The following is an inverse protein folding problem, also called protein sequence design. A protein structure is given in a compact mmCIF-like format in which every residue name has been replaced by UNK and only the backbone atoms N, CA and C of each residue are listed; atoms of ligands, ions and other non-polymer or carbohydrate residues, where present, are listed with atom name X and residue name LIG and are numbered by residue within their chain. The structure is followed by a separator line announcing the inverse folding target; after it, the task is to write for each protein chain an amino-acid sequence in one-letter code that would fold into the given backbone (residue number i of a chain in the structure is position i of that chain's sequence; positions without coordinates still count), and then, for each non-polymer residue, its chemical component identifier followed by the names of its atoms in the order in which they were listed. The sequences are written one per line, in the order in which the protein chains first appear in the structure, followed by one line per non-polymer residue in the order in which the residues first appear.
data_IF_489742876878
#
_entry.id   IF_489742876878
#
_cell.length_a   1.000
_cell.length_b   1.000
_cell.length_c   1.000
_cell.angle_alpha   90.00
_cell.angle_beta   90.00
_cell.angle_gamma   90.00
#
_symmetry.space_group_name_H-M   'P 1'
#
loop_
_entity.id
_entity.type
_entity.pdbx_description
1 polymer ?
#
# COMPACT_ATOMS: atom_id res chain seq x y z
N UNK A 1 13.78 -2.43 20.22
CA UNK A 1 13.13 -2.49 19.24
C UNK A 1 11.71 -2.92 18.91
N UNK A 2 10.82 -1.94 18.38
CA UNK A 2 9.67 -1.95 18.36
C UNK A 2 9.08 -3.07 17.67
N UNK A 3 8.47 -4.11 18.21
CA UNK A 3 7.34 -5.10 18.07
C UNK A 3 6.15 -4.25 17.21
N UNK A 4 5.74 -4.27 16.17
CA UNK A 4 4.64 -3.63 15.66
C UNK A 4 3.82 -4.25 14.45
N UNK A 5 2.61 -4.15 14.07
CA UNK A 5 1.67 -4.98 13.46
C UNK A 5 0.99 -4.10 11.94
N UNK A 6 0.91 -5.10 10.98
CA UNK A 6 0.65 -3.83 9.76
C UNK A 6 -0.48 -4.58 8.86
N UNK A 7 -1.35 -3.93 8.52
CA UNK A 7 -2.44 -4.58 7.57
C UNK A 7 -2.33 -3.89 6.16
N UNK A 8 -1.84 -4.72 5.02
CA UNK A 8 -1.20 -3.34 3.92
C UNK A 8 -2.42 -4.00 2.99
N UNK A 9 -3.06 -3.16 2.26
CA UNK A 9 -3.67 -3.25 1.29
C UNK A 9 -2.69 -2.84 -0.01
N UNK A 10 -2.85 -2.93 -0.93
CA UNK A 10 -2.03 -2.77 -2.29
C UNK A 10 -2.95 -2.94 -3.08
N UNK A 11 -3.38 -1.55 -4.29
CA UNK A 11 -4.23 -1.78 -5.12
C UNK A 11 -4.20 -1.21 -6.31
N UNK A 12 -4.90 -0.84 -7.53
CA UNK A 12 -4.28 -0.26 -8.77
C UNK A 12 -5.68 1.13 -8.02
N UNK A 13 -4.90 2.31 -7.97
CA UNK A 13 -5.90 3.18 -8.03
C UNK A 13 -7.06 3.86 -9.68
N UNK A 14 -8.19 2.76 -9.28
CA UNK A 14 -9.38 3.17 -10.79
C UNK A 14 -9.92 4.39 -10.05
N UNK A 15 -10.11 5.73 -10.69
CA UNK A 15 -11.42 6.62 -10.51
C UNK A 15 -12.09 7.07 -11.84
N UNK A 16 -12.97 7.03 -11.65
CA UNK A 16 -13.85 7.04 -10.83
C UNK A 16 -14.61 5.62 -10.27
N UNK A 17 -13.88 4.55 -10.50
CA UNK A 17 -14.30 3.12 -10.50
C UNK A 17 -14.02 2.63 -9.26
N UNK A 18 -14.32 1.18 -8.85
CA UNK A 18 -13.86 0.92 -7.75
C UNK A 18 -12.65 0.12 -8.18
N UNK A 19 -11.46 0.70 -7.18
CA UNK A 19 -9.99 0.01 -6.93
C UNK A 19 -9.45 -1.12 -7.12
N UNK A 20 -8.62 -1.65 -8.21
CA UNK A 20 -8.75 -2.99 -8.47
C UNK A 20 -7.65 -3.64 -7.42
N UNK A 21 -7.94 -4.39 -6.59
CA UNK A 21 -7.34 -5.08 -4.95
C UNK A 21 -6.21 -6.05 -5.84
N UNK A 22 -4.94 -6.21 -5.43
CA UNK A 22 -3.83 -6.54 -6.03
C UNK A 22 -3.66 -7.49 -4.97
N UNK A 23 -3.80 -6.96 -3.52
CA UNK A 23 -3.14 -8.27 -2.57
C UNK A 23 -3.18 -7.20 -1.26
N UNK A 24 -3.87 -8.14 0.02
CA UNK A 24 -3.66 -7.88 1.20
C UNK A 24 -3.02 -8.87 2.07
N UNK A 25 -1.85 -8.31 2.86
CA UNK A 25 -1.01 -9.10 3.69
C UNK A 25 -1.84 -8.53 5.44
N UNK A 26 -1.01 -9.29 5.88
CA UNK A 26 -1.33 -8.63 7.52
C UNK A 26 0.16 -9.49 8.37
N UNK A 27 0.70 -8.54 9.02
CA UNK A 27 2.27 -9.02 8.84
C UNK A 27 2.53 -7.97 10.85
N UNK A 28 3.63 -8.83 11.49
CA UNK A 28 4.16 -8.08 12.51
C UNK A 28 5.39 -8.37 11.79
N UNK A 29 6.37 -7.29 12.34
CA UNK A 29 7.82 -7.21 12.64
C UNK A 29 8.37 -6.29 13.64
N UNK A 30 10.02 -6.74 13.29
CA UNK A 30 10.66 -5.59 14.44
C UNK A 30 11.69 -4.45 13.51
N UNK A 31 11.33 -4.72 12.57
CA UNK A 31 11.98 -3.64 11.38
C UNK A 31 11.62 -2.32 11.19
N UNK A 32 12.31 -1.23 11.23
CA UNK A 32 12.35 0.20 12.14
C UNK A 32 11.70 0.81 10.18
N UNK A 33 12.13 0.00 8.99
CA UNK A 33 11.87 0.08 7.31
C UNK A 33 11.28 -0.98 6.30
N UNK A 34 10.48 -0.67 5.98
CA UNK A 34 9.68 -2.60 5.46
C UNK A 34 9.59 -2.15 4.10
N UNK A 35 10.41 -2.68 3.36
CA UNK A 35 10.47 -2.31 2.30
C UNK A 35 9.90 -3.27 1.70
N UNK A 36 8.98 -3.27 0.72
CA UNK A 36 7.85 -4.18 0.12
C UNK A 36 8.42 -4.49 -1.63
N UNK A 37 8.76 -5.29 -1.90
CA UNK A 37 8.63 -5.39 -3.64
C UNK A 37 7.59 -6.63 -4.10
N UNK A 38 7.00 -6.01 -4.76
CA UNK A 38 5.68 -6.74 -5.43
C UNK A 38 6.39 -6.61 -6.84
N UNK A 39 6.48 -8.09 -7.24
CA UNK A 39 7.09 -8.36 -8.70
C UNK A 39 5.05 -9.12 -9.22
N UNK A 40 5.38 -8.81 -10.54
CA UNK A 40 4.32 -10.19 -10.98
C UNK A 40 3.09 -9.68 -11.00
N UNK A 41 2.39 -8.62 -10.47
CA UNK A 41 1.17 -7.86 -10.75
C UNK A 41 0.47 -8.11 -11.75
N UNK A 42 0.13 -8.66 -12.09
CA UNK A 42 -1.12 -9.09 -13.34
C UNK A 42 -2.60 -8.18 -13.05
N UNK A 43 -2.71 -7.62 -13.49
CA UNK A 43 -3.58 -6.50 -13.81
C UNK A 43 -4.33 -6.98 -14.75
N UNK A 44 -5.76 -6.99 -15.06
CA UNK A 44 -6.35 -7.06 -16.42
C UNK A 44 -7.23 -6.02 -17.00
N UNK A 45 -6.73 -6.03 -17.93
CA UNK A 45 -7.37 -4.93 -19.15
C UNK A 45 -7.03 -3.25 -18.87
N UNK A 46 -6.68 -2.82 -18.49
CA UNK A 46 -6.95 -1.24 -18.41
C UNK A 46 -6.26 -1.04 -19.91
N UNK A 47 -7.15 0.31 -20.40
CA UNK A 47 -6.76 0.91 -21.64
C UNK A 47 -5.63 2.28 -21.60
N UNK A 48 -4.84 2.16 -20.31
CA UNK A 48 -4.45 3.34 -19.71
C UNK A 48 -2.76 2.33 -20.09
N UNK A 49 -1.63 3.36 -20.33
CA UNK A 49 -0.58 2.76 -20.97
C UNK A 49 0.36 2.46 -19.38
N UNK A 50 -0.21 2.71 -18.28
CA UNK A 50 0.24 2.46 -17.14
C UNK A 50 -0.63 2.19 -16.43
N UNK A 51 -0.74 1.58 -15.13
CA UNK A 51 -1.34 1.17 -13.22
C UNK A 51 -0.80 2.23 -12.82
N UNK A 52 -1.63 2.75 -12.10
CA UNK A 52 -1.00 3.67 -11.17
C UNK A 52 -1.75 2.61 -9.43
N UNK A 53 -0.11 2.25 -9.22
CA UNK A 53 -0.36 1.22 -8.30
C UNK A 53 -0.35 2.16 -6.48
N UNK A 54 -1.20 2.17 -6.05
CA UNK A 54 -0.89 2.58 -4.45
C UNK A 54 -1.38 1.14 -3.29
N UNK A 55 -0.87 2.08 -2.17
CA UNK A 55 -1.13 1.11 -0.41
C UNK A 55 -2.14 2.09 0.25
N UNK A 56 -3.09 1.01 1.12
CA UNK A 56 -3.07 1.63 2.33
C UNK A 56 -2.50 0.64 3.24
N UNK A 57 -1.88 1.14 4.30
CA UNK A 57 -1.42 0.86 5.96
C UNK A 57 -1.98 1.01 6.70
N UNK A 58 -2.68 0.11 7.22
CA UNK A 58 -2.94 0.14 9.27
C UNK A 58 -1.76 -0.23 9.89
N UNK A 59 -1.44 0.06 10.19
CA UNK A 59 -0.23 -0.17 10.91
C UNK A 59 -0.25 0.82 12.87
N UNK A 60 0.57 -0.03 13.81
CA UNK A 60 1.08 0.14 14.98
C UNK A 60 2.26 0.97 15.34
N UNK A 61 3.23 1.23 13.81
CA UNK A 61 4.01 1.19 14.22
C UNK A 61 4.58 3.07 14.59
N UNK A 62 4.19 2.99 15.65
CA UNK A 62 4.03 4.84 16.17
C UNK A 62 4.56 4.67 17.33
N UNK A 63 5.01 5.70 18.11
CA UNK A 63 5.79 5.96 19.77
C UNK A 63 4.78 5.56 20.93
N UNK A 64 3.52 5.90 19.97
CA UNK A 64 2.40 5.58 21.51
C UNK A 64 1.82 4.32 21.25
N UNK A 65 1.86 3.42 20.12
CA UNK A 65 1.68 2.31 19.98
C UNK A 65 0.27 2.45 19.30
N UNK A 66 -0.36 3.58 18.76
CA UNK A 66 -1.94 3.42 18.47
C UNK A 66 -1.60 3.60 17.34
N UNK A 67 -2.46 2.63 16.60
CA UNK A 67 -3.24 2.00 15.42
C UNK A 67 -3.12 3.50 14.48
N UNK A 68 -2.70 3.51 12.90
CA UNK A 68 -2.81 4.66 11.86
C UNK A 68 -3.21 4.06 11.02
N UNK A 69 -3.43 5.12 10.20
CA UNK A 69 -3.62 5.29 8.87
C UNK A 69 -2.43 5.49 7.72
N UNK A 70 -1.88 4.78 7.13
CA UNK A 70 -0.93 5.59 6.31
C UNK A 70 -1.10 5.03 4.58
N UNK A 71 -1.74 6.40 3.91
CA UNK A 71 -2.20 6.09 2.47
C UNK A 71 -1.46 7.32 1.83
N UNK A 72 -0.76 7.04 0.80
CA UNK A 72 0.12 7.92 0.25
C UNK A 72 -0.32 9.09 -0.92
N UNK A 73 -0.04 10.32 -0.83
CA UNK A 73 -0.62 10.98 -1.89
C UNK A 73 -1.23 10.64 -3.40
N UNK A 74 0.31 10.33 -3.92
CA UNK A 74 0.82 9.77 -5.35
C UNK A 74 0.77 8.16 -5.19
N UNK A 75 0.29 7.85 -6.61
CA UNK A 75 0.37 6.40 -6.95
C UNK A 75 1.85 5.95 -7.34
N UNK A 76 2.39 4.93 -7.65
CA UNK A 76 3.68 4.56 -8.36
C UNK A 76 3.34 4.33 -9.33
N UNK A 77 3.35 4.94 -10.41
CA UNK A 77 3.19 4.44 -12.36
C UNK A 77 3.87 2.85 -12.59
N UNK A 78 3.27 2.15 -12.95
CA UNK A 78 3.68 1.23 -13.66
C UNK A 78 3.10 0.76 -14.89
N UNK A 79 4.22 0.43 -16.07
CA UNK A 79 3.73 0.19 -17.46
C UNK A 79 3.31 -0.56 -17.56
N UNK A 80 2.08 -0.84 -18.55
CA UNK A 80 1.23 -2.26 -18.80
C UNK A 80 2.13 -3.03 -19.70
N UNK A 81 3.17 -2.36 -20.62
CA UNK A 81 3.69 -3.86 -21.15
C UNK A 81 4.89 -3.80 -20.59
N UNK A 82 5.39 -4.85 -20.56
CA UNK A 82 6.89 -5.23 -20.15
C UNK A 82 6.76 -6.13 -18.98
N UNK A 83 7.45 -6.17 -18.02
CA UNK A 83 7.72 -6.37 -16.78
C UNK A 83 7.25 -5.60 -15.82
N UNK A 84 6.07 -6.15 -15.34
CA UNK A 84 5.12 -5.03 -13.76
C UNK A 84 5.93 -5.46 -12.63
N UNK A 85 6.54 -4.45 -12.01
CA UNK A 85 7.14 -4.38 -10.88
C UNK A 85 6.76 -3.20 -10.13
N UNK A 86 6.02 -3.64 -8.83
CA UNK A 86 6.27 -1.73 -8.49
C UNK A 86 6.98 -1.93 -6.98
N UNK A 87 7.91 -0.85 -7.16
CA UNK A 87 8.44 -0.63 -5.58
C UNK A 87 7.93 0.61 -4.39
N UNK A 88 7.71 -0.75 -3.72
CA UNK A 88 6.82 0.30 -2.48
C UNK A 88 7.62 0.57 -1.21
N UNK A 89 8.05 1.77 -1.38
CA UNK A 89 8.90 2.12 -0.12
C UNK A 89 7.77 3.04 0.70
N UNK A 90 7.41 1.84 2.45
CA UNK A 90 6.74 2.32 3.34
C UNK A 90 7.61 2.86 4.37
N UNK A 91 7.48 4.28 4.57
CA UNK A 91 7.96 5.07 6.05
C UNK A 91 6.74 4.77 6.88
N UNK A 92 6.83 3.99 7.98
CA UNK A 92 5.00 3.98 8.77
C UNK A 92 5.99 4.44 10.29
N UNK A 93 7.02 4.98 10.60
CA UNK A 93 7.45 4.60 11.95
C UNK A 93 6.95 6.38 12.29
N UNK A 94 5.66 6.76 12.65
CA UNK A 94 4.76 7.63 13.22
C UNK A 94 4.41 8.43 12.31
N UNK A 95 4.16 8.12 11.23
CA UNK A 95 3.26 8.32 9.75
C UNK A 95 1.92 7.57 9.81
N UNK A 96 0.81 8.35 9.22
CA UNK A 96 -0.37 8.12 8.91
C UNK A 96 -1.08 9.23 10.01
N UNK A 97 -2.30 8.72 9.51
CA UNK A 97 -3.79 9.43 10.58
C UNK A 97 -4.06 8.84 11.43
N UNK A 98 -4.51 9.66 12.62
CA UNK A 98 -5.43 8.69 13.56
C UNK A 98 -6.60 7.77 13.17
N UNK A 99 -6.98 8.58 12.27
CA UNK A 99 -8.73 8.19 11.53
C UNK A 99 -8.41 6.68 11.28
N UNK A 100 -9.27 6.08 11.61
CA UNK A 100 -9.24 4.74 10.87
C UNK A 100 -9.46 4.58 9.25
N UNK A 101 -8.75 3.78 8.78
CA UNK A 101 -8.52 3.78 7.51
C UNK A 101 -10.01 3.84 6.68
N UNK A 102 -9.94 4.40 5.46
CA UNK A 102 -11.23 4.38 4.98
C UNK A 102 -11.22 3.19 4.37
N UNK A 103 -12.40 2.23 3.58
CA UNK A 103 -12.52 1.52 3.19
C UNK A 103 -11.86 1.33 1.76
N UNK A 104 -11.05 0.36 1.28
CA UNK A 104 -9.97 0.68 0.24
C UNK A 104 -10.90 0.75 -1.24
N UNK A 105 -12.17 0.41 -1.23
CA UNK A 105 -13.00 0.46 -2.33
C UNK A 105 -14.46 1.63 -1.77
N UNK A 106 -14.24 2.80 -1.12
CA UNK A 106 -15.13 3.31 -0.98
C UNK A 106 -15.64 4.36 -2.02
#
# INVERSE_FOLDING_TARGET
MLNWCGHLHIYEEDKPKEHDMIRYDKFCTTDVIKRFHYSDIKLHGDMSPTYEIKYQLHHNCTPDVFWRCLIPEEAVEVPVNGQQHAKLHIDAYGHGTSEGCPPPNA
#
